data_IF_709303944641
#
_entry.id   IF_709303944641
#
_cell.length_a   1.000
_cell.length_b   1.000
_cell.length_c   1.000
_cell.angle_alpha   90.00
_cell.angle_beta   90.00
_cell.angle_gamma   90.00
#
_symmetry.space_group_name_H-M   'P 1'
#
loop_
_entity.id
_entity.type
_entity.pdbx_description
1 polymer ?
#
# COMPACT_ATOMS: atom_id res chain seq x y z
N UNK A 1 22.96 13.65 -9.14
CA UNK A 1 23.40 12.13 -8.64
C UNK A 1 22.57 11.21 -9.77
N UNK A 2 23.68 10.11 -10.04
CA UNK A 2 22.68 9.25 -10.48
C UNK A 2 21.44 8.41 -10.01
N UNK A 3 20.52 8.00 -10.61
CA UNK A 3 19.88 7.30 -10.06
C UNK A 3 20.18 5.51 -10.10
N UNK A 4 21.27 4.89 -11.12
CA UNK A 4 21.88 4.14 -10.50
C UNK A 4 23.06 3.68 -9.47
N UNK A 5 23.27 5.04 -8.87
CA UNK A 5 23.91 5.33 -7.14
C UNK A 5 22.82 4.84 -6.19
N UNK A 6 21.16 5.05 -6.11
CA UNK A 6 20.35 4.75 -5.34
C UNK A 6 19.77 3.45 -5.60
N UNK A 7 19.62 3.08 -6.38
CA UNK A 7 19.41 1.35 -7.30
C UNK A 7 20.12 0.62 -6.58
N UNK A 8 22.04 0.77 -6.83
CA UNK A 8 22.92 -0.10 -6.21
C UNK A 8 22.82 0.02 -4.63
N UNK A 9 22.22 1.23 -3.76
CA UNK A 9 22.51 0.97 -2.44
C UNK A 9 21.14 0.38 -1.79
N UNK A 10 20.55 0.31 -2.93
CA UNK A 10 19.02 -0.10 -2.31
C UNK A 10 19.48 -1.44 -2.41
N UNK A 11 19.81 -2.24 -3.76
CA UNK A 11 20.32 -3.72 -4.17
C UNK A 11 21.06 -4.00 -2.39
N UNK A 12 22.21 -3.54 -2.58
CA UNK A 12 22.93 -3.87 -1.22
C UNK A 12 22.24 -3.98 0.01
N UNK A 13 21.09 -3.19 0.31
CA UNK A 13 20.24 -2.91 1.49
C UNK A 13 20.04 -4.27 1.61
N UNK A 14 18.65 -4.49 0.83
CA UNK A 14 17.88 -5.96 0.19
C UNK A 14 18.78 -7.46 0.41
N UNK A 15 20.08 -7.24 0.17
CA UNK A 15 21.28 -8.82 0.59
C UNK A 15 21.59 -8.54 1.89
N UNK A 16 21.50 -7.51 3.06
CA UNK A 16 21.29 -7.48 4.64
C UNK A 16 21.00 -8.46 5.15
N UNK A 17 21.74 -9.16 6.29
CA UNK A 17 20.66 -9.75 7.01
C UNK A 17 19.98 -8.92 7.86
N UNK A 18 20.32 -7.45 8.16
CA UNK A 18 19.46 -6.25 8.29
C UNK A 18 17.79 -6.13 7.77
N UNK A 19 18.10 -6.28 6.87
CA UNK A 19 16.70 -6.28 5.67
C UNK A 19 16.06 -7.69 6.38
N UNK A 20 16.57 -8.97 6.02
CA UNK A 20 16.16 -10.49 5.95
C UNK A 20 15.52 -10.34 7.65
N UNK A 21 15.83 -9.55 8.54
CA UNK A 21 15.46 -9.77 10.10
C UNK A 21 14.02 -8.63 10.03
N UNK A 22 14.06 -7.54 9.57
CA UNK A 22 13.52 -6.80 9.48
C UNK A 22 12.06 -7.26 8.45
N UNK A 23 12.12 -7.81 7.78
CA UNK A 23 11.24 -8.05 6.57
C UNK A 23 10.47 -9.97 7.89
N UNK A 24 11.34 -10.73 8.50
CA UNK A 24 10.14 -11.54 9.51
C UNK A 24 9.95 -10.57 10.48
N UNK A 25 10.30 -9.58 11.53
CA UNK A 25 9.44 -9.32 12.52
C UNK A 25 8.48 -8.42 11.58
N UNK A 26 8.59 -7.79 10.45
CA UNK A 26 7.35 -6.87 9.99
C UNK A 26 6.27 -8.32 10.00
N UNK A 27 6.38 -8.99 8.94
CA UNK A 27 5.50 -10.74 8.51
C UNK A 27 4.94 -11.26 10.18
N UNK A 28 6.35 -11.42 11.50
CA UNK A 28 5.31 -12.01 12.45
C UNK A 28 4.00 -10.65 13.40
N UNK A 29 4.43 -9.69 13.36
CA UNK A 29 3.89 -8.31 13.87
C UNK A 29 2.28 -8.34 13.07
N UNK A 30 2.71 -8.79 11.65
CA UNK A 30 1.09 -8.19 10.89
C UNK A 30 0.31 -9.60 11.06
N UNK A 31 1.25 -11.03 11.12
CA UNK A 31 0.66 -11.82 11.65
C UNK A 31 -0.14 -12.06 13.10
N UNK A 32 0.37 -11.46 14.26
CA UNK A 32 0.11 -11.09 14.96
C UNK A 32 -0.93 -10.34 15.02
N UNK A 33 -1.35 -9.12 14.31
CA UNK A 33 -2.57 -8.75 14.52
C UNK A 33 -3.72 -9.01 14.27
N UNK A 34 -3.35 -9.55 12.87
CA UNK A 34 -4.28 -10.41 12.37
C UNK A 34 -4.83 -11.67 13.03
N UNK A 35 -3.89 -12.51 13.68
CA UNK A 35 -4.44 -13.64 15.10
C UNK A 35 -5.05 -12.55 16.38
N UNK A 36 -4.34 -11.60 16.63
CA UNK A 36 -5.49 -10.98 17.53
C UNK A 36 -6.82 -10.56 16.99
N UNK A 37 -6.70 -9.91 15.95
CA UNK A 37 -8.02 -9.70 15.43
C UNK A 37 -9.23 -10.87 15.19
N UNK A 38 -8.61 -11.85 14.83
CA UNK A 38 -9.31 -13.09 14.65
C UNK A 38 -9.48 -13.63 16.58
N UNK A 39 -9.23 -13.43 17.28
CA UNK A 39 -9.50 -14.02 18.53
C UNK A 39 -9.98 -13.28 19.36
N UNK A 40 -10.30 -11.94 19.05
CA UNK A 40 -10.74 -10.70 19.45
C UNK A 40 -12.53 -10.74 19.83
N UNK A 41 -12.88 -11.78 19.38
CA UNK A 41 -14.75 -12.41 19.65
C UNK A 41 -14.32 -13.81 19.31
N UNK A 42 -15.56 -14.23 19.92
CA UNK A 42 -16.78 -15.68 19.93
C UNK A 42 -17.36 -15.41 18.49
N UNK A 43 -17.78 -14.24 18.37
CA UNK A 43 -18.57 -14.01 16.97
C UNK A 43 -17.53 -13.28 15.79
N UNK A 44 -18.23 -13.32 14.60
CA UNK A 44 -17.26 -12.97 13.72
C UNK A 44 -17.02 -11.40 13.76
N UNK A 45 -15.24 -11.13 14.12
CA UNK A 45 -14.63 -9.95 13.99
C UNK A 45 -15.17 -8.91 13.28
N UNK A 46 -15.59 -7.66 13.24
CA UNK A 46 -16.11 -6.98 12.54
C UNK A 46 -14.49 -5.98 11.79
N UNK A 47 -14.17 -6.20 10.14
CA UNK A 47 -13.41 -5.75 9.19
C UNK A 47 -12.33 -4.84 10.05
N UNK A 48 -13.22 -3.63 10.62
CA UNK A 48 -12.48 -2.56 11.13
C UNK A 48 -11.20 -3.10 12.33
N UNK A 49 -11.78 -3.73 13.46
CA UNK A 49 -11.26 -4.30 14.42
C UNK A 49 -9.94 -4.94 13.85
N UNK A 50 -9.78 -5.92 12.56
CA UNK A 50 -8.62 -6.44 12.31
C UNK A 50 -7.70 -6.03 11.77
N UNK A 51 -7.50 -4.87 10.89
CA UNK A 51 -7.34 -3.37 10.67
C UNK A 51 -6.75 -2.60 11.49
N UNK A 52 -7.30 -2.30 12.62
CA UNK A 52 -6.81 -1.38 13.67
C UNK A 52 -5.94 -2.96 14.79
N UNK A 53 -6.12 -3.71 14.80
CA UNK A 53 -5.17 -5.23 15.56
C UNK A 53 -3.51 -4.67 14.39
N UNK A 54 -3.94 -5.20 12.96
CA UNK A 54 -2.47 -4.69 12.20
C UNK A 54 -1.95 -3.75 12.68
N UNK A 55 -2.66 -2.80 12.31
CA UNK A 55 -1.83 -1.19 12.94
C UNK A 55 -1.68 -0.71 14.05
N UNK A 56 -1.77 -1.86 14.80
CA UNK A 56 -1.52 -1.36 16.30
C UNK A 56 -0.33 -2.33 16.65
N UNK A 57 0.04 -3.32 16.07
CA UNK A 57 0.68 -4.32 16.26
C UNK A 57 2.04 -3.88 15.77
N UNK A 58 1.80 -3.39 14.13
CA UNK A 58 3.11 -3.01 13.56
C UNK A 58 3.54 -1.93 14.63
N UNK A 59 2.66 -0.70 14.59
CA UNK A 59 3.34 0.38 15.67
C UNK A 59 4.62 1.55 15.27
N UNK A 60 5.38 1.95 15.94
CA UNK A 60 6.64 2.44 15.45
C UNK A 60 7.55 1.47 15.97
N UNK A 61 8.45 1.41 14.71
CA UNK A 61 9.88 0.19 15.29
C UNK A 61 10.62 0.46 14.07
N UNK A 62 12.02 0.42 13.85
CA UNK A 62 13.10 0.58 12.86
C UNK A 62 14.54 -0.53 12.50
N UNK A 63 15.08 -0.67 12.23
CA UNK A 63 16.02 -1.46 11.93
C UNK A 63 17.29 -0.26 11.19
N UNK A 64 18.17 -0.45 11.74
CA UNK A 64 19.52 0.84 11.44
C UNK A 64 21.06 -0.38 11.12
N UNK A 65 21.39 -0.05 10.34
CA UNK A 65 22.86 -0.66 10.16
C UNK A 65 23.87 0.89 9.78
N UNK A 66 25.13 0.77 10.04
CA UNK A 66 26.08 1.41 9.72
C UNK A 66 25.75 2.42 8.32
N UNK A 67 25.05 2.26 7.01
CA UNK A 67 24.45 2.68 6.27
C UNK A 67 23.25 2.93 6.05
N UNK A 68 22.59 2.05 6.30
CA UNK A 68 21.01 1.88 6.06
C UNK A 68 20.10 2.34 7.15
N UNK A 69 18.77 2.63 6.64
CA UNK A 69 17.88 2.60 8.12
C UNK A 69 16.64 2.42 7.29
N UNK A 70 15.48 1.33 7.63
CA UNK A 70 14.66 0.57 7.48
C UNK A 70 13.29 1.33 8.79
N UNK A 71 12.53 2.00 8.42
CA UNK A 71 11.64 2.52 9.41
C UNK A 71 9.65 2.10 9.37
N UNK A 72 9.18 1.85 9.72
CA UNK A 72 8.02 1.38 9.52
C UNK A 72 7.07 2.41 10.44
N UNK A 73 6.30 2.94 10.60
CA UNK A 73 5.13 3.91 11.42
C UNK A 73 3.98 3.13 10.89
N UNK A 74 3.24 2.99 11.59
CA UNK A 74 1.71 2.80 11.27
C UNK A 74 0.61 3.72 12.60
N UNK A 75 -0.70 4.09 11.82
CA UNK A 75 -1.38 4.77 12.48
C UNK A 75 -2.52 4.45 12.22
N UNK A 76 -3.88 4.14 13.41
CA UNK A 76 -5.23 4.37 12.53
C UNK A 76 -5.94 5.10 13.01
N UNK A 77 -6.48 6.12 12.24
CA UNK A 77 -6.97 7.00 12.53
C UNK A 77 -8.83 6.57 12.85
N UNK A 78 -9.32 6.77 13.97
CA UNK A 78 -10.75 6.77 14.25
C UNK A 78 -11.20 7.73 13.70
N UNK A 79 -12.91 7.10 13.64
CA UNK A 79 -14.40 7.78 13.03
C UNK A 79 -15.29 7.08 12.38
N UNK A 80 -16.07 7.28 11.66
CA UNK A 80 -17.26 6.88 10.59
C UNK A 80 -16.45 6.30 9.39
N UNK A 81 -17.04 5.50 8.32
CA UNK A 81 -16.57 4.50 7.23
C UNK A 81 -15.88 6.10 6.32
N UNK A 82 -14.62 5.86 6.00
CA UNK A 82 -13.70 6.87 4.98
C UNK A 82 -14.55 6.97 3.62
N UNK A 83 -15.92 6.99 3.76
CA UNK A 83 -16.85 6.91 2.09
C UNK A 83 -16.71 8.09 1.32
N UNK A 84 -16.79 7.67 0.14
CA UNK A 84 -16.74 8.31 -1.18
C UNK A 84 -17.78 8.19 -2.09
N UNK A 85 -18.08 8.95 -2.88
CA UNK A 85 -19.36 9.08 -4.21
C UNK A 85 -18.88 8.82 -5.12
N UNK A 86 -18.99 8.22 -6.02
CA UNK A 86 -18.98 8.31 -7.41
C UNK A 86 -19.95 7.81 -8.38
N UNK A 87 -19.81 7.99 -9.61
CA UNK A 87 -21.09 7.21 -10.80
C UNK A 87 -20.17 5.53 -10.88
N UNK A 88 -21.55 4.72 -11.09
CA UNK A 88 -21.41 3.42 -11.48
C UNK A 88 -22.72 3.47 -12.01
N UNK A 89 -21.99 3.34 -13.52
CA UNK A 89 -23.27 3.19 -14.86
C UNK A 89 -24.32 4.10 -15.10
N UNK A 90 -24.08 5.47 -14.33
CA UNK A 90 -24.93 6.39 -14.53
C UNK A 90 -25.33 6.52 -12.78
N UNK A 91 -25.35 5.53 -12.37
CA UNK A 91 -25.78 5.39 -10.71
C UNK A 91 -24.83 6.31 -9.75
N UNK A 92 -24.97 7.61 -8.70
CA UNK A 92 -24.23 7.76 -8.07
C UNK A 92 -24.30 6.64 -6.61
N UNK A 93 -23.13 6.42 -6.37
CA UNK A 93 -22.88 5.41 -5.54
C UNK A 93 -22.03 5.83 -4.41
N UNK A 94 -22.17 5.16 -2.81
CA UNK A 94 -21.41 5.54 -1.57
C UNK A 94 -20.62 4.38 -1.35
N UNK A 95 -19.19 4.29 -1.35
CA UNK A 95 -18.32 2.86 -1.08
C UNK A 95 -17.23 3.70 0.02
N UNK A 96 -16.88 2.94 0.42
CA UNK A 96 -15.54 3.08 1.85
C UNK A 96 -14.39 3.11 0.65
N UNK A 97 -13.58 3.96 0.67
CA UNK A 97 -12.51 4.36 -0.41
C UNK A 97 -11.67 2.46 -0.29
N UNK A 98 -11.38 2.21 1.15
CA UNK A 98 -10.76 1.19 1.78
C UNK A 98 -10.09 1.39 3.31
N UNK A 99 -9.83 0.04 3.41
CA UNK A 99 -9.78 -0.73 4.54
C UNK A 99 -7.97 0.23 5.21
N UNK A 100 -7.10 0.31 4.21
CA UNK A 100 -5.54 0.22 4.74
C UNK A 100 -4.89 1.39 3.88
N UNK A 101 -4.18 1.93 3.87
CA UNK A 101 -3.08 2.27 2.88
C UNK A 101 -1.59 1.78 3.53
N UNK A 102 -1.35 1.56 1.99
CA UNK A 102 0.20 1.04 2.66
C UNK A 102 0.90 2.35 1.52
N UNK A 103 1.88 2.65 1.82
CA UNK A 103 2.88 3.43 1.37
C UNK A 103 4.96 3.08 1.77
N UNK A 104 5.18 3.03 0.61
CA UNK A 104 6.91 2.58 0.97
C UNK A 104 7.39 3.84 0.24
N UNK A 105 8.21 4.98 0.89
CA UNK A 105 9.21 6.04 0.58
C UNK A 105 10.54 5.32 0.26
N UNK A 106 11.39 5.78 -0.82
CA UNK A 106 13.01 5.28 -0.41
C UNK A 106 13.64 6.80 0.00
N UNK A 107 14.28 6.81 0.89
CA UNK A 107 15.03 8.09 0.88
C UNK A 107 16.79 7.94 0.62
N UNK A 108 17.00 8.76 0.20
CA UNK A 108 18.39 8.94 0.05
C UNK A 108 19.46 10.65 0.04
N UNK A 109 20.06 10.70 0.96
CA UNK A 109 20.69 12.01 1.05
C UNK A 109 19.77 12.85 1.28
N UNK A 110 18.56 12.64 2.81
CA UNK A 110 17.63 13.66 2.92
C UNK A 110 16.49 13.95 1.72
N UNK A 111 16.38 12.98 1.11
CA UNK A 111 14.91 13.10 0.36
C UNK A 111 14.67 12.52 -0.65
N UNK A 112 13.80 12.38 -0.92
CA UNK A 112 12.46 10.96 -1.89
C UNK A 112 13.14 10.93 -2.60
N UNK A 113 13.21 9.75 -3.10
CA UNK A 113 13.92 9.56 -4.19
C UNK A 113 13.01 8.42 -5.41
N UNK A 114 11.88 7.85 -4.42
CA UNK A 114 10.76 6.89 -5.18
C UNK A 114 9.86 6.86 -4.14
N UNK A 115 8.56 7.05 -4.41
CA UNK A 115 7.20 6.90 -3.60
C UNK A 115 6.51 5.91 -4.01
N UNK A 116 5.78 4.98 -3.77
CA UNK A 116 4.47 4.06 -3.94
C UNK A 116 3.68 4.32 -2.61
N UNK A 117 2.31 4.10 -3.26
CA UNK A 117 1.26 3.25 -2.30
C UNK A 117 0.34 2.78 -2.62
N UNK A 118 -0.71 2.06 -2.23
CA UNK A 118 -2.15 1.28 -2.75
C UNK A 118 -2.69 1.35 -1.57
N UNK A 119 -3.98 1.24 -1.92
CA UNK A 119 -5.56 1.98 -1.41
C UNK A 119 -5.58 0.21 -1.49
N UNK A 120 -5.90 -0.57 -0.15
CA UNK A 120 -6.02 -1.98 0.13
C UNK A 120 -7.73 -1.74 1.01
N UNK A 121 -8.76 -2.96 0.35
CA UNK A 121 -9.80 -2.98 1.10
C UNK A 121 -9.78 -4.94 1.72
N UNK A 122 -10.03 -5.04 2.49
CA UNK A 122 -9.53 -6.31 3.25
C UNK A 122 -10.92 -6.89 3.10
N UNK A 123 -10.93 -8.24 2.92
CA UNK A 123 -12.30 -9.70 2.64
C UNK A 123 -11.94 -10.45 3.60
N UNK A 124 -12.94 -10.99 4.44
CA UNK A 124 -12.41 -12.30 4.88
C UNK A 124 -13.41 -13.36 4.62
N UNK A 125 -12.73 -14.23 4.51
CA UNK A 125 -13.50 -15.48 4.00
C UNK A 125 -14.73 -16.19 4.92
N UNK A 126 -15.72 -16.62 4.16
CA UNK A 126 -16.63 -17.66 4.86
C UNK A 126 -16.66 -18.67 5.98
N UNK A 127 -15.60 -19.15 6.06
CA UNK A 127 -15.11 -20.38 6.66
C UNK A 127 -14.86 -21.49 6.07
N UNK A 128 -14.99 -21.08 4.65
CA UNK A 128 -14.79 -22.14 3.49
C UNK A 128 -13.83 -22.06 2.42
N UNK A 129 -12.93 -20.69 3.16
CA UNK A 129 -11.94 -20.37 1.94
C UNK A 129 -12.61 -19.88 0.72
N UNK A 130 -13.86 -18.86 1.34
CA UNK A 130 -14.25 -18.34 -0.08
C UNK A 130 -14.52 -17.20 0.43
N UNK A 131 -14.77 -15.90 -0.61
CA UNK A 131 -14.57 -14.70 -0.55
C UNK A 131 -15.78 -14.44 -1.11
N UNK A 132 -16.57 -13.52 -0.28
CA UNK A 132 -18.05 -12.58 -1.09
C UNK A 132 -17.70 -11.51 -1.57
N UNK A 133 -17.66 -11.54 -3.01
CA UNK A 133 -17.06 -10.39 -3.56
C UNK A 133 -18.46 -9.86 -4.61
N UNK A 134 -19.72 -10.23 -4.39
CA UNK A 134 -21.17 -9.66 -4.65
C UNK A 134 -20.96 -7.97 -4.88
N UNK A 135 -20.72 -7.15 -4.07
CA UNK A 135 -20.44 -5.80 -3.70
C UNK A 135 -19.46 -5.24 -5.45
N UNK A 136 -20.08 -4.98 -6.19
CA UNK A 136 -19.41 -4.69 -8.04
C UNK A 136 -18.69 -3.39 -7.86
N UNK A 137 -19.53 -2.85 -6.77
CA UNK A 137 -19.33 -0.79 -6.58
C UNK A 137 -17.99 -1.24 -5.99
N UNK A 138 -17.50 -2.18 -5.10
CA UNK A 138 -16.71 -1.60 -4.30
C UNK A 138 -15.28 -2.27 -5.58
N UNK A 139 -15.71 -3.42 -6.19
CA UNK A 139 -14.75 -3.60 -7.26
C UNK A 139 -14.41 -3.28 -8.03
N UNK A 140 -15.40 -2.11 -8.67
CA UNK A 140 -14.96 -1.11 -9.67
C UNK A 140 -14.42 0.29 -9.06
N UNK A 141 -14.19 0.77 -8.00
CA UNK A 141 -13.86 1.58 -7.16
C UNK A 141 -12.39 1.19 -7.40
N UNK A 142 -11.85 0.49 -6.65
CA UNK A 142 -10.63 0.03 -6.82
C UNK A 142 -10.00 -0.69 -7.72
N UNK A 143 -10.72 -0.90 -8.77
CA UNK A 143 -9.96 -1.67 -10.14
C UNK A 143 -10.01 -0.39 -10.91
N UNK A 144 -11.08 0.51 -11.27
CA UNK A 144 -10.94 1.76 -12.31
C UNK A 144 -10.60 3.25 -11.51
N UNK A 145 -10.75 3.41 -10.28
CA UNK A 145 -10.99 4.67 -9.63
C UNK A 145 -11.31 5.51 -10.42
N UNK A 146 -12.70 5.44 -10.92
CA UNK A 146 -13.47 6.55 -11.68
C UNK A 146 -13.33 7.77 -10.69
N UNK A 147 -13.66 9.13 -11.22
CA UNK A 147 -13.88 10.62 -10.48
C UNK A 147 -14.64 9.49 -9.17
N UNK A 148 -14.19 10.36 -8.19
CA UNK A 148 -15.08 10.36 -6.54
C UNK A 148 -14.78 11.74 -5.86
N UNK A 149 -15.74 11.72 -5.27
CA UNK A 149 -15.58 12.84 -3.40
C UNK A 149 -15.59 12.53 -2.95
N UNK A 150 -15.04 13.05 -2.06
CA UNK A 150 -15.52 12.93 -0.58
C UNK A 150 -16.85 12.83 -0.21
N UNK A 151 -17.31 12.17 0.93
CA UNK A 151 -18.99 12.45 1.49
C UNK A 151 -18.86 13.30 2.80
N UNK A 152 -19.80 14.18 2.35
CA UNK A 152 -19.72 14.76 4.45
C UNK A 152 -19.53 13.70 5.55
N UNK A 153 -18.82 14.16 6.24
CA UNK A 153 -18.46 13.47 7.52
C UNK A 153 -17.31 12.28 7.18
N UNK A 154 -16.81 12.09 6.31
CA UNK A 154 -16.03 11.80 5.84
C UNK A 154 -14.37 12.15 5.78
N UNK A 155 -12.94 11.75 6.06
CA UNK A 155 -11.65 12.16 6.22
C UNK A 155 -11.42 12.26 4.97
N UNK A 156 -12.16 11.93 3.91
CA UNK A 156 -11.38 11.99 2.11
C UNK A 156 -12.18 13.26 1.93
N UNK A 157 -11.03 14.38 1.35
CA UNK A 157 -11.36 15.69 1.03
C UNK A 157 -12.47 15.95 0.38
N UNK A 158 -13.52 16.93 0.41
CA UNK A 158 -15.11 17.21 0.00
C UNK A 158 -14.70 17.89 -1.64
N UNK A 159 -13.94 17.15 -2.55
CA UNK A 159 -13.66 17.65 -3.98
C UNK A 159 -13.32 16.16 -4.71
N UNK A 160 -13.38 16.72 -6.08
CA UNK A 160 -13.10 15.45 -7.07
C UNK A 160 -11.95 15.16 -7.04
N UNK A 161 -11.55 13.93 -7.21
CA UNK A 161 -10.45 13.13 -7.62
C UNK A 161 -10.50 12.36 -8.88
N UNK A 162 -9.57 12.47 -9.22
CA UNK A 162 -9.29 11.61 -10.37
C UNK A 162 -8.03 10.86 -9.98
N UNK A 163 -7.86 9.60 -9.56
CA UNK A 163 -7.05 8.82 -9.65
C UNK A 163 -6.32 7.40 -10.42
N UNK A 164 -5.67 7.82 -11.67
CA UNK A 164 -5.00 6.83 -12.84
C UNK A 164 -5.13 5.63 -11.78
N UNK A 165 -4.90 4.24 -12.11
CA UNK A 165 -4.64 3.17 -11.86
C UNK A 165 -3.83 2.79 -13.01
N UNK A 166 -2.43 3.57 -13.54
CA UNK A 166 -1.44 2.92 -14.88
C UNK A 166 -0.72 2.09 -14.17
N UNK A 167 -0.57 1.15 -13.23
CA UNK A 167 0.31 0.32 -13.17
C UNK A 167 -0.99 -0.77 -13.19
N UNK A 168 -1.82 -0.65 -12.77
CA UNK A 168 -2.73 -1.68 -12.32
C UNK A 168 -2.71 -2.00 -10.17
N UNK A 169 -1.74 -1.65 -9.66
CA UNK A 169 -1.81 -1.94 -8.36
C UNK A 169 -2.28 -0.62 -7.54
N UNK A 170 -2.59 0.88 -7.67
CA UNK A 170 -3.28 1.72 -6.87
C UNK A 170 -4.24 0.99 -5.74
N UNK A 171 -5.22 0.13 -6.57
CA UNK A 171 -6.22 -0.27 -5.97
C UNK A 171 -5.84 -1.61 -5.40
N UNK A 172 -5.92 -2.47 -3.81
CA UNK A 172 -5.96 -3.71 -4.16
C UNK A 172 -6.83 -4.35 -3.10
N UNK A 173 -6.90 -5.48 -2.86
CA UNK A 173 -7.64 -6.70 -1.84
C UNK A 173 -6.55 -7.42 -1.25
N UNK A 174 -6.88 -7.40 -0.02
CA UNK A 174 -6.61 -8.72 1.13
C UNK A 174 -7.25 -9.32 1.49
N UNK A 175 -7.43 -10.42 0.74
CA UNK A 175 -8.32 -11.70 1.17
C UNK A 175 -7.89 -12.46 2.09
N UNK A 176 -8.36 -12.27 3.85
CA UNK A 176 -7.22 -12.76 4.96
C UNK A 176 -8.69 -14.40 5.16
N UNK A 177 -7.83 -15.50 5.36
CA UNK A 177 -8.39 -16.40 5.76
C UNK A 177 -7.65 -16.71 7.07
N UNK A 178 -8.22 -17.67 8.04
CA UNK A 178 -8.07 -18.14 9.22
C UNK A 178 -6.40 -19.30 8.63
N UNK A 179 -5.84 -19.43 9.85
CA UNK A 179 -5.58 -19.10 11.10
C UNK A 179 -4.92 -17.62 11.26
N UNK A 180 -4.51 -16.81 9.80
CA UNK A 180 -4.09 -15.60 10.25
C UNK A 180 -3.34 -15.24 9.69
N UNK A 181 -3.92 -15.37 7.92
CA UNK A 181 -3.04 -14.91 6.72
C UNK A 181 -3.86 -14.24 5.60
N UNK A 182 -3.54 -13.67 4.38
CA UNK A 182 -3.87 -13.13 3.62
C UNK A 182 -3.24 -13.32 2.23
N UNK A 183 -4.18 -13.21 1.34
CA UNK A 183 -3.40 -13.29 -0.17
C UNK A 183 -3.78 -11.86 -0.45
N UNK A 184 -2.91 -11.32 -0.84
CA UNK A 184 -3.22 -9.68 -1.82
C UNK A 184 -3.27 -9.97 -2.93
N UNK A 185 -4.21 -8.85 -4.01
CA UNK A 185 -4.60 -9.27 -4.93
C UNK A 185 -4.82 -8.10 -5.89
N UNK A 186 -4.51 -7.53 -6.71
CA UNK A 186 -4.62 -5.65 -7.21
C UNK A 186 -6.06 -6.66 -7.49
N UNK A 187 -6.62 -4.91 -7.60
CA UNK A 187 -8.10 -5.00 -7.65
C UNK A 187 -8.59 -5.27 -9.48
N UNK A 188 -7.81 -4.62 -9.96
CA UNK A 188 -7.72 -5.19 -11.73
C UNK A 188 -7.85 -6.67 -12.10
N UNK A 189 -6.79 -7.19 -11.39
CA UNK A 189 -6.75 -8.52 -10.99
C UNK A 189 -8.06 -9.47 -10.64
N UNK A 190 -8.44 -9.25 -9.64
CA UNK A 190 -9.43 -9.60 -8.99
C UNK A 190 -10.83 -9.55 -9.90
N UNK A 191 -11.04 -8.55 -10.08
CA UNK A 191 -12.09 -8.06 -11.26
C UNK A 191 -12.23 -8.77 -12.16
N UNK A 192 -11.03 -9.33 -13.02
CA UNK A 192 -10.80 -10.24 -14.15
C UNK A 192 -11.42 -11.70 -13.66
N UNK A 193 -10.85 -12.15 -12.22
CA UNK A 193 -11.09 -13.59 -11.92
C UNK A 193 -12.57 -13.56 -11.56
N UNK A 194 -13.27 -12.27 -11.14
CA UNK A 194 -14.30 -12.81 -10.37
C UNK A 194 -15.49 -13.11 -11.66
N UNK A 195 -15.07 -12.05 -12.87
CA UNK A 195 -15.89 -12.27 -14.10
C UNK A 195 -17.53 -11.42 -13.52
N UNK A 196 -18.56 -13.00 -13.51
CA UNK A 196 -20.04 -12.91 -12.89
C UNK A 196 -20.10 -13.46 -12.10
N UNK A 197 -19.30 -13.95 -11.21
CA UNK A 197 -19.30 -14.53 -10.07
C UNK A 197 -19.51 -13.28 -8.53
N UNK A 198 -20.52 -14.12 -8.11
CA UNK A 198 -20.35 -13.33 -6.87
C UNK A 198 -19.82 -13.80 -5.15
N UNK A 199 -19.14 -14.65 -5.71
CA UNK A 199 -17.73 -15.13 -4.77
C UNK A 199 -16.70 -16.17 -5.36
N UNK A 200 -15.61 -15.94 -5.23
CA UNK A 200 -14.36 -17.08 -5.25
C UNK A 200 -13.88 -17.79 -4.56
N UNK A 201 -13.41 -19.03 -4.54
CA UNK A 201 -12.39 -19.97 -3.03
C UNK A 201 -11.36 -19.72 -3.32
N UNK A 202 -10.54 -20.38 -2.52
CA UNK A 202 -8.63 -20.45 -2.81
C UNK A 202 -8.50 -20.74 -3.70
N UNK A 203 -9.40 -22.34 -4.49
CA UNK A 203 -8.71 -22.50 -5.86
C UNK A 203 -8.91 -21.36 -6.87
N UNK A 204 -9.64 -20.50 -7.00
CA UNK A 204 -9.71 -19.94 -8.15
C UNK A 204 -8.89 -18.84 -8.05
N UNK A 205 -8.34 -18.88 -6.89
CA UNK A 205 -7.24 -17.79 -6.67
C UNK A 205 -5.84 -18.02 -6.95
N UNK A 206 -5.96 -19.52 -6.51
CA UNK A 206 -4.68 -20.36 -6.94
C UNK A 206 -4.06 -20.46 -8.55
N UNK A 207 -4.93 -20.37 -9.39
CA UNK A 207 -5.00 -20.02 -10.53
C UNK A 207 -3.46 -19.17 -11.24
N UNK A 208 -3.64 -18.28 -10.39
CA UNK A 208 -2.76 -17.07 -10.13
C UNK A 208 -1.12 -17.83 -9.98
N UNK A 209 -0.77 -18.64 -9.21
CA UNK A 209 -0.10 -19.39 -9.08
C UNK A 209 0.99 -20.61 -9.87
N UNK A 210 0.44 -20.11 -11.38
CA UNK A 210 0.49 -20.80 -12.24
C UNK A 210 2.12 -20.44 -12.21
N UNK A 211 3.19 -21.69 -13.21
CA UNK A 211 4.42 -21.84 -12.99
C UNK A 211 5.54 -20.41 -13.49
N UNK A 212 4.73 -19.40 -14.28
CA UNK A 212 5.48 -18.24 -14.49
C UNK A 212 6.24 -17.26 -13.74
N UNK A 213 5.68 -17.44 -12.78
CA UNK A 213 7.08 -15.90 -11.43
C UNK A 213 7.90 -16.64 -10.95
N UNK A 214 8.11 -18.06 -10.50
CA UNK A 214 9.07 -18.33 -9.08
C UNK A 214 10.75 -19.52 -9.82
N UNK A 215 10.34 -19.43 -10.85
CA UNK A 215 11.45 -20.97 -11.62
C UNK A 215 13.03 -20.42 -12.28
N UNK A 216 13.15 -18.85 -12.47
CA UNK A 216 13.87 -18.67 -13.18
C UNK A 216 14.15 -16.94 -12.94
N UNK A 217 15.44 -16.46 -12.35
CA UNK A 217 15.82 -15.45 -13.11
C UNK A 217 16.54 -14.44 -11.95
N UNK A 218 17.45 -15.07 -11.29
CA UNK A 218 17.93 -13.83 -10.02
C UNK A 218 19.61 -14.01 -10.92
N UNK A 219 20.19 -15.11 -11.36
CA UNK A 219 21.81 -15.13 -11.35
C UNK A 219 22.07 -14.62 -13.10
N UNK A 220 21.29 -15.13 -13.72
CA UNK A 220 21.20 -15.06 -15.28
C UNK A 220 21.24 -13.55 -15.93
N UNK A 221 20.42 -12.88 -15.28
CA UNK A 221 19.80 -11.41 -15.64
C UNK A 221 21.06 -10.19 -14.92
N UNK A 222 21.37 -10.65 -14.26
CA UNK A 222 22.75 -10.05 -13.48
C UNK A 222 23.99 -10.04 -14.46
N UNK A 223 24.08 -11.27 -14.98
CA UNK A 223 25.14 -11.87 -15.99
C UNK A 223 24.40 -11.30 -17.48
N UNK A 224 23.13 -10.92 -17.87
CA UNK A 224 23.41 -10.21 -18.86
C UNK A 224 23.29 -9.04 -19.14
N UNK A 225 22.81 -8.57 -18.25
CA UNK A 225 22.88 -6.60 -18.08
C UNK A 225 24.00 -6.63 -17.74
N UNK A 226 25.05 -7.41 -17.51
CA UNK A 226 26.70 -7.20 -17.80
C UNK A 226 27.71 -6.94 -18.83
N UNK A 227 26.70 -7.85 -19.61
CA UNK A 227 27.15 -8.19 -21.03
C UNK A 227 26.74 -7.77 -22.48
N UNK A 228 25.72 -6.38 -22.08
CA UNK A 228 25.08 -5.65 -22.84
C UNK A 228 23.64 -5.84 -23.91
N UNK A 229 23.08 -7.10 -23.47
CA UNK A 229 22.48 -7.69 -24.53
C UNK A 229 20.80 -6.92 -24.40
N UNK A 230 20.16 -6.42 -25.41
CA UNK A 230 19.45 -5.84 -25.25
C UNK A 230 18.16 -6.83 -25.24
N UNK A 231 17.32 -7.18 -24.03
CA UNK A 231 16.41 -7.95 -24.07
C UNK A 231 14.78 -7.17 -24.44
N UNK A 232 13.98 -8.15 -25.32
CA UNK A 232 12.77 -7.88 -25.91
C UNK A 232 11.66 -8.40 -25.06
N UNK A 233 11.56 -7.11 -24.18
CA UNK A 233 10.08 -7.05 -23.01
C UNK A 233 9.40 -7.79 -22.04
N UNK A 234 10.36 -8.75 -21.69
CA UNK A 234 9.93 -9.94 -20.36
C UNK A 234 10.79 -9.60 -19.17
N UNK A 235 11.36 -8.64 -18.30
CA UNK A 235 11.79 -8.28 -16.98
C UNK A 235 10.56 -8.77 -16.11
N UNK A 236 10.47 -9.49 -15.59
CA UNK A 236 9.62 -10.08 -14.67
C UNK A 236 9.80 -9.59 -12.83
N UNK A 237 11.79 -9.20 -13.06
CA UNK A 237 12.28 -9.16 -12.18
C UNK A 237 12.89 -7.33 -12.70
N UNK A 238 11.84 -6.17 -12.50
CA UNK A 238 12.12 -5.28 -12.50
C UNK A 238 12.90 -4.88 -11.02
N UNK A 239 14.07 -4.24 -11.40
CA UNK A 239 14.68 -3.15 -9.98
C UNK A 239 13.79 -3.57 -8.93
N UNK A 240 13.13 -3.90 -7.84
CA UNK A 240 12.30 -4.30 -6.92
C UNK A 240 11.60 -2.50 -6.75
N UNK A 241 12.35 -1.40 -6.94
CA UNK A 241 11.61 -0.15 -6.71
C UNK A 241 10.65 -0.01 -7.75
N UNK A 242 10.53 -0.54 -9.16
CA UNK A 242 10.12 -0.52 -10.28
C UNK A 242 9.46 -1.29 -10.93
N UNK A 243 9.63 -2.60 -10.30
CA UNK A 243 8.76 -3.55 -10.25
C UNK A 243 6.94 -3.52 -9.64
N UNK A 244 6.05 -4.23 -10.17
CA UNK A 244 4.74 -4.02 -10.22
C UNK A 244 4.32 -5.39 -9.79
N UNK A 245 3.88 -5.97 -8.19
CA UNK A 245 3.63 -7.44 -8.07
C UNK A 245 2.42 -7.45 -7.64
N UNK A 246 1.30 -8.03 -8.92
CA UNK A 246 -0.16 -8.12 -8.63
C UNK A 246 -0.99 -9.12 -7.86
N UNK A 247 0.24 -9.94 -7.53
CA UNK A 247 -0.56 -10.52 -6.21
C UNK A 247 0.80 -11.64 -5.64
N UNK A 248 0.33 -11.55 -4.04
CA UNK A 248 1.30 -12.38 -3.33
C UNK A 248 0.11 -13.10 -2.70
N UNK A 249 0.50 -14.42 -2.36
CA UNK A 249 -0.14 -15.73 -1.84
C UNK A 249 -0.17 -15.94 -0.58
N UNK A 250 0.38 -15.16 -0.21
CA UNK A 250 0.56 -15.47 1.26
C UNK A 250 0.90 -14.22 1.92
N UNK A 251 0.84 -13.83 3.02
CA UNK A 251 1.40 -12.35 4.06
C UNK A 251 3.38 -12.53 4.17
N UNK A 252 3.95 -13.60 3.88
CA UNK A 252 4.86 -13.63 3.74
C UNK A 252 5.72 -13.27 2.70
N UNK A 253 4.71 -13.31 1.46
CA UNK A 253 5.57 -13.26 -0.15
C UNK A 253 4.97 -11.56 -0.16
N UNK A 254 3.90 -11.13 0.24
CA UNK A 254 3.37 -9.83 0.62
C UNK A 254 4.74 -8.82 0.90
N UNK A 255 5.07 -9.43 2.45
CA UNK A 255 6.05 -8.30 2.84
C UNK A 255 7.11 -8.59 2.05
N UNK A 256 7.83 -9.43 1.51
CA UNK A 256 9.14 -9.03 0.94
C UNK A 256 8.72 -8.28 -0.05
N UNK A 257 7.58 -8.45 -1.33
CA UNK A 257 7.01 -7.58 -2.27
C UNK A 257 6.94 -6.01 -2.18
N UNK A 258 6.83 -5.81 -0.57
CA UNK A 258 6.29 -4.47 -0.34
C UNK A 258 7.54 -3.96 0.31
N UNK A 259 8.07 -4.43 0.55
CA UNK A 259 9.38 -4.15 1.40
C UNK A 259 10.43 -3.82 0.08
N UNK A 260 10.17 -4.72 -0.77
CA UNK A 260 10.90 -4.70 -1.82
C UNK A 260 10.87 -3.66 -3.20
N UNK A 261 9.39 -3.17 -3.15
CA UNK A 261 8.76 -1.85 -3.68
C UNK A 261 7.92 -2.37 -4.87
N UNK A 262 7.64 -3.60 -5.02
CA UNK A 262 7.12 -4.45 -5.89
C UNK A 262 5.24 -3.89 -5.65
N UNK A 263 4.79 -3.66 -4.36
CA UNK A 263 3.87 -3.40 -4.30
C UNK A 263 3.35 -1.76 -4.53
N UNK A 264 2.04 -1.83 -4.76
CA UNK A 264 1.63 -0.14 -5.05
C UNK A 264 1.76 -0.02 -6.46
N UNK A 265 1.45 1.60 -6.34
CA UNK A 265 1.51 2.61 -7.87
C UNK A 265 2.41 3.58 -7.51
N UNK A 266 3.41 3.53 -8.53
CA UNK A 266 4.38 4.56 -8.64
C UNK A 266 3.96 5.78 -8.72
N UNK A 267 4.06 6.97 -7.53
CA UNK A 267 3.67 8.07 -7.20
C UNK A 267 4.82 9.40 -7.84
N UNK A 268 6.01 8.77 -7.43
CA UNK A 268 7.28 9.49 -7.41
C UNK A 268 8.52 8.77 -7.73
N UNK A 269 8.99 9.18 -8.88
CA UNK A 269 10.73 9.08 -8.87
C UNK A 269 11.09 10.56 -8.78
N UNK A 270 12.81 10.50 -8.04
CA UNK A 270 13.56 11.75 -8.28
C UNK A 270 13.40 12.10 -9.79
N UNK A 271 13.59 11.50 -10.79
CA UNK A 271 13.31 11.74 -12.31
C UNK A 271 12.11 12.10 -12.67
N UNK A 272 10.74 12.20 -11.77
CA UNK A 272 9.68 12.96 -12.13
C UNK A 272 8.35 12.24 -11.50
N UNK A 273 7.56 13.10 -11.43
CA UNK A 273 6.18 12.34 -10.76
C UNK A 273 5.08 11.74 -12.41
N UNK A 274 5.23 10.67 -11.48
CA UNK A 274 4.58 9.79 -12.36
C UNK A 274 2.66 9.90 -12.51
N UNK A 275 2.52 9.67 -11.40
CA UNK A 275 1.04 9.90 -10.97
C UNK A 275 1.02 10.70 -10.18
N UNK A 276 0.56 12.06 -10.46
CA UNK A 276 0.49 13.35 -10.18
C UNK A 276 -0.80 13.70 -9.15
N UNK A 277 -1.92 13.10 -9.80
CA UNK A 277 -3.32 13.13 -9.41
C UNK A 277 -3.54 12.15 -7.57
N UNK A 278 -2.84 11.12 -7.95
CA UNK A 278 -2.12 10.08 -7.09
C UNK A 278 -1.76 10.22 -5.81
N UNK A 279 -0.49 10.99 -6.29
CA UNK A 279 0.76 12.16 -5.28
C UNK A 279 -0.25 13.13 -4.54
N UNK A 280 -1.03 14.01 -5.32
CA UNK A 280 -1.71 15.10 -4.70
C UNK A 280 -2.93 14.28 -4.07
N UNK A 281 -3.70 13.30 -4.60
CA UNK A 281 -4.14 12.85 -3.12
C UNK A 281 -4.16 12.40 -1.76
N UNK A 282 -2.92 11.92 -1.53
CA UNK A 282 -2.32 11.32 -0.65
C UNK A 282 -1.78 12.42 -0.24
N UNK A 283 -1.00 13.66 -0.63
CA UNK A 283 -0.77 14.85 0.36
C UNK A 283 -2.12 15.29 0.57
N UNK A 284 -3.10 15.83 0.02
CA UNK A 284 -4.22 16.28 0.79
C UNK A 284 -5.13 15.20 1.84
N UNK A 285 -4.68 14.14 1.79
CA UNK A 285 -5.57 12.93 2.51
C UNK A 285 -4.75 13.32 4.05
N UNK A 286 -3.22 13.45 3.95
CA UNK A 286 -2.61 13.35 4.96
C UNK A 286 -2.87 15.25 5.59
N UNK A 287 -2.80 15.97 4.86
CA UNK A 287 -3.21 17.47 5.29
C UNK A 287 -4.16 17.64 6.49
N UNK A 288 -5.53 16.03 5.46
CA UNK A 288 -6.72 16.70 5.95
C UNK A 288 -6.29 16.09 7.54
N UNK A 289 -6.01 14.90 7.86
CA UNK A 289 -5.30 13.76 8.86
C UNK A 289 -4.79 14.74 10.17
N UNK A 290 -3.95 15.32 8.99
CA UNK A 290 -2.97 16.31 10.49
C UNK A 290 -4.12 17.60 10.87
N UNK A 291 -4.53 18.10 9.93
CA UNK A 291 -5.84 19.11 10.65
C UNK A 291 -6.92 18.78 12.12
N UNK A 292 -6.77 17.32 11.85
CA UNK A 292 -8.15 16.41 12.22
C UNK A 292 -7.27 16.18 13.61
N UNK A 293 -5.98 15.82 13.48
CA UNK A 293 -5.14 15.71 14.36
C UNK A 293 -4.53 17.04 15.08
N UNK A 294 -4.60 17.96 14.94
CA UNK A 294 -4.39 19.42 15.24
C UNK A 294 -5.72 19.59 16.50
N UNK A 295 -6.80 19.94 15.46
CA UNK A 295 -8.39 19.71 16.17
C UNK A 295 -8.58 18.96 17.65
N UNK A 296 -8.16 18.05 17.90
CA UNK A 296 -8.58 16.73 18.67
C UNK A 296 -6.95 16.55 19.38
N UNK A 297 -5.98 17.05 19.29
CA UNK A 297 -4.76 17.34 20.55
C UNK A 297 -4.28 16.04 20.01
N UNK A 298 -4.08 15.48 19.18
CA UNK A 298 -4.01 14.00 18.91
C UNK A 298 -2.20 13.98 18.49
N UNK A 299 -1.10 14.25 19.49
CA UNK A 299 -0.02 14.25 19.20
C UNK A 299 0.67 13.41 18.02
N UNK A 300 0.06 11.73 18.64
CA UNK A 300 0.67 10.66 17.90
C UNK A 300 0.59 10.70 16.41
N UNK A 301 -1.09 10.88 15.91
CA UNK A 301 -1.20 11.47 14.66
C UNK A 301 -0.72 12.75 13.92
N UNK A 302 -0.11 13.59 14.60
CA UNK A 302 0.74 15.05 14.35
C UNK A 302 2.06 14.08 13.92
N UNK A 303 2.70 13.76 14.86
CA UNK A 303 4.08 12.98 14.67
C UNK A 303 4.42 12.03 13.61
N UNK A 304 3.41 11.09 13.51
CA UNK A 304 3.19 10.30 12.04
C UNK A 304 2.93 11.10 10.77
N UNK A 305 2.57 12.05 10.18
CA UNK A 305 2.53 13.28 9.24
C UNK A 305 3.42 14.24 9.62
N UNK A 306 3.92 14.36 10.52
CA UNK A 306 5.28 14.99 10.57
C UNK A 306 6.37 14.07 9.62
N UNK A 307 6.30 12.73 9.97
CA UNK A 307 7.41 12.00 9.67
C UNK A 307 7.95 11.74 7.78
N UNK A 308 6.05 11.80 7.75
CA UNK A 308 5.92 11.18 6.40
C UNK A 308 6.05 12.88 5.00
N UNK A 309 6.11 14.03 5.91
CA UNK A 309 6.63 15.29 5.18
C UNK A 309 8.50 15.23 5.39
N UNK A 310 8.87 14.41 6.71
CA UNK A 310 10.14 14.84 7.04
C UNK A 310 11.08 15.28 5.78
N UNK A 311 11.40 14.33 4.66
CA UNK A 311 12.00 14.12 4.04
C UNK A 311 11.48 15.16 2.11
N UNK A 312 11.70 15.86 2.43
CA UNK A 312 11.10 16.73 0.80
C UNK A 312 11.52 15.58 -0.39
N UNK A 313 10.58 16.51 -1.38
CA UNK A 313 11.00 15.67 -3.21
C UNK A 313 12.21 16.45 -3.73
N UNK A 314 12.20 15.71 -4.76
CA UNK A 314 14.21 16.15 -5.72
C UNK A 314 13.66 18.05 -5.53
N UNK A 315 12.27 18.72 -6.03
CA UNK A 315 12.02 20.02 -6.52
C UNK A 315 12.01 20.82 -4.91
N UNK A 316 12.16 20.35 -4.04
CA UNK A 316 11.12 21.16 -2.96
C UNK A 316 10.38 20.99 -2.55
N UNK A 317 9.23 20.53 -4.03
CA UNK A 317 7.73 20.67 -3.64
C UNK A 317 7.28 19.31 -2.71
N UNK A 318 6.49 19.35 -2.23
CA UNK A 318 6.06 18.20 -1.20
C UNK A 318 5.67 19.30 0.41
N UNK A 319 4.89 18.89 1.31
CA UNK A 319 4.29 19.50 2.28
C UNK A 319 2.93 19.19 2.44
N UNK A 320 2.66 20.38 3.37
CA UNK A 320 0.86 20.43 3.95
C UNK A 320 0.44 21.11 3.09
N UNK A 321 -1.05 20.55 2.37
CA UNK A 321 -1.38 21.96 1.39
C UNK A 321 -2.23 22.36 2.54
N UNK A 322 -2.56 23.77 2.37
CA UNK A 322 -3.32 24.72 3.19
C UNK A 322 -4.37 24.87 2.00
N UNK A 323 -5.72 25.05 2.90
CA UNK A 323 -6.88 25.49 2.14
C UNK A 323 -8.26 24.45 1.63
N UNK A 324 -7.18 23.14 2.04
CA UNK A 324 -8.67 22.41 1.44
C UNK A 324 -9.61 21.75 2.79
N UNK A 325 -10.63 22.15 1.99
CA UNK A 325 -12.03 22.09 2.48
C UNK A 325 -12.23 20.57 2.65
N UNK A 326 -12.52 20.13 4.04
CA UNK A 326 -13.21 18.54 4.54
C UNK A 326 -13.91 18.58 5.53
N UNK A 327 -14.54 17.85 5.80
CA UNK A 327 -15.57 17.87 7.11
C UNK A 327 -14.63 17.17 8.33
N UNK A 328 -14.98 17.71 9.39
CA UNK A 328 -13.82 17.41 10.51
C UNK A 328 -14.52 15.73 11.50
N UNK A 329 -15.88 15.42 10.66
CA UNK A 329 -16.38 14.75 11.40
C UNK A 329 -16.41 13.20 11.63
N UNK A 330 -14.87 12.71 10.95
CA UNK A 330 -14.50 11.29 10.83
C UNK A 330 -13.74 10.62 9.82
N UNK A 331 -13.48 9.80 9.92
CA UNK A 331 -13.06 8.48 8.78
C UNK A 331 -11.82 7.51 9.55
N UNK A 332 -12.78 6.39 9.33
CA UNK A 332 -11.90 4.92 9.68
C UNK A 332 -10.94 4.55 8.52
N UNK A 333 -9.56 4.39 8.96
CA UNK A 333 -8.62 3.98 7.82
C UNK A 333 -7.29 4.26 8.55
N UNK A 334 -6.61 3.02 8.14
CA UNK A 334 -5.61 2.34 8.29
C UNK A 334 -4.16 2.94 7.75
N UNK A 335 -3.37 3.45 7.91
CA UNK A 335 -1.95 3.78 7.27
C UNK A 335 -1.15 2.96 7.56
N UNK A 336 -0.08 2.32 6.52
CA UNK A 336 1.11 2.17 7.06
C UNK A 336 2.22 2.37 6.30
N UNK A 337 3.43 3.30 6.74
CA UNK A 337 3.93 3.87 6.10
C UNK A 337 6.02 3.24 5.89
N UNK A 338 6.28 2.99 5.29
CA UNK A 338 7.37 2.49 5.33
C UNK A 338 8.48 3.56 4.72
N UNK A 339 9.38 3.86 4.98
CA UNK A 339 10.56 4.38 4.66
C UNK A 339 11.57 3.53 4.92
N UNK A 340 12.97 3.77 3.54
CA UNK A 340 13.84 3.58 3.34
C UNK A 340 14.76 4.11 3.38
N UNK A 341 15.81 4.23 4.24
CA UNK A 341 16.91 5.84 4.16
C UNK A 341 18.23 4.75 3.57
N UNK A 342 18.98 5.62 2.64
CA UNK A 342 19.79 5.00 2.15
C UNK A 342 20.62 5.61 2.34
N UNK A 343 21.16 5.98 3.15
CA UNK A 343 22.23 7.11 3.76
C UNK A 343 22.58 8.42 3.59
N UNK A 344 23.78 9.19 3.84
CA UNK A 344 23.99 10.11 3.14
C UNK A 344 25.12 10.29 2.61
N UNK A 345 25.18 8.99 1.98
CA UNK A 345 26.18 9.13 0.25
C UNK A 345 28.04 8.72 1.00
#
# INVERSE_FOLDING_TARGET
MSIEDVVAKYLELIETECFAKYEKDFVGKVQMGLIKGYRRRFYEPTMVSIVEEIVNNLGEWSATTDKFKISTRSIFIHGKRSLVEFDYYGQRVRRELGDLIFILSVIYKGRKYFEKFTISQFKKDNGELRWDLSNREQIYLLSRFPSFWGVKGSIIPMREFNLPNYSGCLGSFNLLFRPGDFIFVSAPLLESLVGNRKSIGIVDVYKFWGPLSYYFTYPMHLYLLKNGLLFPFFLQYFIGILGFSHFAPNIHEFVDDYLRGNIGELIYSYIGKYNTPALDFLHELLSAIMRKAQREGRTEIMDFVNEFFRYPYGNGEGGLKEGVEFDYEGGGIGIIYTSINLGEG
#
